data_IF_453042237832
#
_entry.id   IF_453042237832
#
_cell.length_a   1.000
_cell.length_b   1.000
_cell.length_c   1.000
_cell.angle_alpha   90.00
_cell.angle_beta   90.00
_cell.angle_gamma   90.00
#
_symmetry.space_group_name_H-M   'P 1'
#
loop_
_entity.id
_entity.type
_entity.pdbx_description
1 polymer ?
#
# COMPACT_ATOMS: atom_id res chain seq x y z
N UNK A 1 -15.14 -6.45 1.71
CA UNK A 1 -15.01 -6.75 0.55
C UNK A 1 -14.17 -5.77 -0.44
N UNK A 2 -14.01 -4.54 0.59
CA UNK A 2 -12.90 -3.02 0.11
C UNK A 2 -11.46 -3.88 0.60
N UNK A 3 -11.41 -5.21 1.02
CA UNK A 3 -9.74 -5.50 1.20
C UNK A 3 -9.66 -6.70 0.72
N UNK A 4 -10.22 -6.81 -0.45
CA UNK A 4 -9.49 -7.48 -1.64
C UNK A 4 -9.81 -6.42 -2.73
N UNK A 5 -10.34 -5.42 -3.06
CA UNK A 5 -10.32 -4.29 -4.07
C UNK A 5 -9.30 -3.13 -3.90
N UNK A 6 -8.90 -2.89 -2.95
CA UNK A 6 -7.70 -1.91 -2.47
C UNK A 6 -6.22 -2.53 -2.37
N UNK A 7 -6.51 -3.87 -1.84
CA UNK A 7 -4.95 -5.03 -2.30
C UNK A 7 -4.45 -5.24 -3.78
N UNK A 8 -5.68 -5.31 -4.47
CA UNK A 8 -5.17 -5.55 -6.09
C UNK A 8 -4.09 -4.67 -6.85
N UNK A 9 -5.00 -3.14 -7.21
CA UNK A 9 -4.38 -1.84 -6.94
C UNK A 9 -2.90 -1.90 -6.37
N UNK A 10 -2.86 -2.04 -4.72
CA UNK A 10 -1.48 -1.76 -4.23
C UNK A 10 -0.39 -3.22 -4.74
N UNK A 11 -0.67 -4.36 -4.79
CA UNK A 11 -0.29 -4.97 -4.93
C UNK A 11 0.64 -4.66 -6.76
N UNK A 12 -0.21 -4.27 -7.72
CA UNK A 12 -0.14 -3.75 -8.92
C UNK A 12 1.01 -2.79 -8.81
N UNK A 13 0.86 -1.78 -8.15
CA UNK A 13 2.22 -0.62 -7.46
C UNK A 13 3.45 -1.45 -6.84
N UNK A 14 2.96 -2.25 -6.31
CA UNK A 14 4.52 -2.90 -5.69
C UNK A 14 5.43 -3.18 -6.82
N UNK A 15 4.69 -4.64 -7.73
CA UNK A 15 5.03 -4.99 -9.09
C UNK A 15 5.82 -4.27 -9.79
N UNK A 16 5.11 -2.87 -9.86
CA UNK A 16 5.40 -1.73 -10.81
C UNK A 16 6.99 -1.09 -10.00
N UNK A 17 7.04 -0.78 -9.24
CA UNK A 17 7.96 -0.33 -8.23
C UNK A 17 9.15 -1.19 -8.01
N UNK A 18 9.13 -2.54 -8.08
CA UNK A 18 10.09 -3.82 -8.30
C UNK A 18 10.57 -3.51 -9.54
N UNK A 19 9.67 -3.84 -10.52
CA UNK A 19 10.17 -3.75 -12.12
C UNK A 19 10.92 -2.59 -12.23
N UNK A 20 10.24 -1.19 -11.63
CA UNK A 20 11.39 0.21 -12.04
C UNK A 20 12.88 0.33 -11.53
N UNK A 21 12.99 -0.75 -10.11
CA UNK A 21 14.12 -0.85 -9.51
C UNK A 21 15.03 -2.34 -10.13
N UNK A 22 15.06 -2.40 -11.10
CA UNK A 22 15.66 -3.26 -11.71
C UNK A 22 15.35 -4.79 -12.05
N UNK A 23 14.40 -5.43 -11.14
CA UNK A 23 13.97 -6.50 -10.82
C UNK A 23 13.32 -6.93 -12.63
N UNK A 24 14.07 -8.68 -12.51
CA UNK A 24 13.51 -9.21 -13.73
C UNK A 24 11.72 -9.37 -13.44
N UNK A 25 10.81 -9.53 -13.98
CA UNK A 25 9.26 -9.65 -14.06
C UNK A 25 8.97 -11.02 -13.14
N UNK A 26 9.81 -11.75 -13.52
CA UNK A 26 9.94 -13.39 -12.38
C UNK A 26 9.78 -13.00 -10.66
N UNK A 27 11.36 -12.66 -10.75
CA UNK A 27 11.71 -12.09 -9.54
C UNK A 27 10.59 -10.91 -8.78
N UNK A 28 10.27 -10.32 -9.37
CA UNK A 28 9.50 -8.90 -8.81
C UNK A 28 8.13 -9.90 -8.20
N UNK A 29 7.51 -10.55 -8.86
CA UNK A 29 6.23 -11.02 -8.71
C UNK A 29 6.54 -12.39 -7.51
N UNK A 30 7.82 -13.31 -7.38
CA UNK A 30 8.28 -14.37 -6.13
C UNK A 30 8.09 -12.87 -5.40
N UNK A 31 8.94 -11.85 -5.31
CA UNK A 31 9.24 -10.90 -3.70
C UNK A 31 7.87 -10.49 -3.53
N UNK A 32 7.10 -10.05 -4.37
CA UNK A 32 5.76 -9.45 -4.29
C UNK A 32 4.77 -10.13 -3.57
N UNK A 33 4.70 -11.43 -4.30
CA UNK A 33 3.65 -13.17 -3.67
C UNK A 33 4.45 -13.43 -2.11
N UNK A 34 5.68 -12.87 -1.95
CA UNK A 34 6.46 -13.90 -0.71
C UNK A 34 5.67 -12.63 0.13
N UNK A 35 6.15 -11.26 -0.20
CA UNK A 35 5.75 -10.40 0.77
C UNK A 35 3.99 -10.52 1.20
N UNK A 36 3.00 -10.63 0.05
CA UNK A 36 2.30 -10.93 0.46
C UNK A 36 1.57 -12.21 1.62
N UNK A 37 2.47 -13.20 1.47
CA UNK A 37 2.48 -14.27 2.66
C UNK A 37 2.64 -13.67 4.18
N UNK A 38 2.93 -12.57 4.54
CA UNK A 38 3.46 -11.47 5.78
C UNK A 38 1.66 -11.49 6.46
N UNK A 39 0.70 -11.07 5.25
CA UNK A 39 -0.17 -10.93 5.61
C UNK A 39 -1.12 -12.25 6.55
N UNK A 40 -1.08 -13.19 5.79
CA UNK A 40 -1.11 -14.62 6.82
C UNK A 40 -0.75 -14.69 8.16
N UNK A 41 0.83 -13.96 8.00
CA UNK A 41 1.19 -14.31 9.32
C UNK A 41 0.74 -12.78 10.25
N UNK A 42 0.22 -12.11 9.75
CA UNK A 42 -0.58 -10.83 10.53
C UNK A 42 -1.56 -11.15 11.09
N UNK A 43 -2.72 -12.08 9.87
CA UNK A 43 -3.80 -12.32 10.10
C UNK A 43 -3.78 -13.36 11.50
N UNK A 44 -2.84 -14.11 11.87
CA UNK A 44 -2.63 -15.45 12.80
C UNK A 44 -2.44 -14.63 13.62
N UNK A 45 -1.30 -13.51 14.08
CA UNK A 45 -1.25 -12.98 15.55
C UNK A 45 -2.38 -12.38 15.61
N UNK A 46 -2.97 -11.44 14.71
CA UNK A 46 -4.07 -10.87 15.14
C UNK A 46 -5.55 -11.63 15.70
N UNK A 47 -5.85 -12.88 15.09
CA UNK A 47 -6.62 -13.48 15.82
C UNK A 47 -6.43 -14.33 17.17
N UNK A 48 -5.22 -14.43 17.61
CA UNK A 48 -4.25 -14.49 18.54
C UNK A 48 -4.17 -14.32 20.12
N UNK A 49 -4.06 -13.03 19.27
CA UNK A 49 -3.92 -11.49 20.37
C UNK A 49 -5.01 -10.69 20.81
N UNK A 50 -5.92 -10.77 19.50
CA UNK A 50 -7.44 -10.03 19.58
C UNK A 50 -7.88 -10.68 20.02
N UNK A 51 -7.72 -11.59 20.76
CA UNK A 51 -8.83 -12.61 21.45
C UNK A 51 -8.27 -12.66 23.09
N UNK A 52 -7.12 -12.24 23.12
CA UNK A 52 -6.48 -11.74 25.13
C UNK A 52 -6.26 -10.08 25.43
N UNK A 53 -6.52 -8.97 24.22
CA UNK A 53 -6.57 -8.07 24.70
C UNK A 53 -7.31 -7.49 23.66
N UNK A 54 -7.89 -6.46 23.99
CA UNK A 54 -9.96 -5.89 23.50
C UNK A 54 -9.32 -4.88 23.13
N UNK A 55 -7.93 -4.18 23.22
CA UNK A 55 -7.55 -2.53 22.67
C UNK A 55 -6.30 -2.87 21.35
N UNK A 56 -6.39 -4.52 21.01
CA UNK A 56 -5.25 -4.77 19.90
C UNK A 56 -5.98 -4.36 18.47
N UNK A 57 -6.92 -4.14 18.54
CA UNK A 57 -7.61 -3.29 17.10
C UNK A 57 -7.62 -2.47 17.12
N UNK A 58 -7.60 -1.28 18.12
CA UNK A 58 -7.76 0.09 18.45
C UNK A 58 -6.55 0.94 17.93
N UNK A 59 -5.16 -0.24 18.70
CA UNK A 59 -3.76 0.15 18.48
C UNK A 59 -3.54 -0.44 16.82
N UNK A 60 -3.76 -1.36 16.10
CA UNK A 60 -3.54 -1.75 15.52
C UNK A 60 -3.70 -0.85 13.55
N UNK A 61 -5.10 0.02 14.04
CA UNK A 61 -5.59 0.73 13.07
C UNK A 61 -4.80 1.75 12.85
N UNK A 62 -4.16 2.74 13.80
CA UNK A 62 -3.04 4.33 14.19
C UNK A 62 -2.07 3.42 13.52
N UNK A 63 -1.11 2.12 13.97
CA UNK A 63 -0.31 1.95 13.65
C UNK A 63 0.09 1.27 12.46
N UNK A 64 -0.70 1.10 11.64
CA UNK A 64 -1.05 0.40 10.29
C UNK A 64 -0.99 1.53 8.82
N UNK A 65 -1.86 2.74 10.07
CA UNK A 65 -2.22 4.19 9.13
C UNK A 65 -0.67 5.15 9.29
N UNK A 66 -0.11 4.93 10.12
CA UNK A 66 1.49 5.81 10.37
C UNK A 66 2.52 4.92 9.41
N UNK A 67 2.31 3.80 9.59
CA UNK A 67 3.24 2.73 8.68
C UNK A 67 3.07 3.10 6.81
N UNK A 68 1.76 3.14 6.62
CA UNK A 68 1.35 3.81 5.16
C UNK A 68 1.84 5.44 4.75
N UNK A 69 1.83 6.06 6.08
CA UNK A 69 1.84 7.42 5.83
C UNK A 69 3.32 7.29 6.00
N UNK A 70 4.34 6.65 6.65
CA UNK A 70 5.74 6.91 6.65
C UNK A 70 6.44 5.86 5.44
N UNK A 71 5.58 4.97 4.91
CA UNK A 71 6.16 4.56 3.41
C UNK A 71 6.14 5.83 1.99
N UNK A 72 4.61 6.27 2.34
CA UNK A 72 4.29 7.43 1.29
C UNK A 72 5.86 8.62 1.37
N UNK A 73 5.97 8.70 2.49
CA UNK A 73 6.78 10.10 3.29
C UNK A 73 8.11 9.73 2.86
N UNK A 74 8.66 8.84 3.09
CA UNK A 74 9.76 8.56 2.69
C UNK A 74 10.34 7.45 1.87
N UNK A 75 9.32 7.35 1.09
CA UNK A 75 9.61 6.37 -0.61
C UNK A 75 9.07 7.30 -1.66
N UNK A 76 7.52 7.35 -1.69
CA UNK A 76 6.98 8.43 -2.85
C UNK A 76 7.60 9.79 -2.85
N UNK A 77 7.21 10.67 -2.01
CA UNK A 77 7.49 11.74 -1.96
C UNK A 77 8.81 11.95 -2.62
N UNK A 78 10.17 11.70 -2.02
CA UNK A 78 11.37 11.68 -2.50
C UNK A 78 11.21 11.70 -4.05
N UNK A 79 10.75 10.49 -4.72
CA UNK A 79 10.67 9.81 -6.06
C UNK A 79 9.76 10.66 -6.78
N UNK A 80 8.74 11.00 -6.36
CA UNK A 80 8.17 12.98 -6.75
C UNK A 80 8.85 14.06 -7.61
N UNK A 81 9.11 14.12 -6.04
CA UNK A 81 10.27 15.42 -6.52
C UNK A 81 11.66 15.66 -7.41
N UNK A 82 11.85 14.16 -7.93
CA UNK A 82 13.06 13.91 -8.69
C UNK A 82 12.57 14.37 -10.58
N UNK A 83 11.42 14.53 -10.28
CA UNK A 83 10.79 14.86 -11.45
C UNK A 83 10.56 16.03 -12.16
N UNK A 84 11.83 16.80 -12.55
CA UNK A 84 11.86 18.36 -12.82
C UNK A 84 10.69 18.85 -14.14
N UNK A 85 9.61 17.99 -14.73
CA UNK A 85 9.11 18.59 -15.74
C UNK A 85 7.61 18.65 -14.78
N UNK A 86 7.19 20.38 -15.15
CA UNK A 86 5.88 20.68 -14.72
C UNK A 86 4.87 19.93 -15.09
N UNK A 87 4.85 19.45 -16.28
CA UNK A 87 3.49 18.81 -16.85
C UNK A 87 3.47 16.93 -16.29
N UNK A 88 4.85 16.28 -16.51
CA UNK A 88 4.58 15.77 -15.67
C UNK A 88 4.10 15.46 -14.13
N UNK A 89 4.68 16.32 -13.35
CA UNK A 89 4.62 16.38 -11.88
C UNK A 89 3.01 16.90 -11.63
N UNK A 90 2.56 17.77 -12.91
CA UNK A 90 1.24 17.95 -12.67
C UNK A 90 0.22 16.49 -12.71
N UNK A 91 0.17 15.78 -13.83
CA UNK A 91 -0.46 14.29 -14.16
C UNK A 91 0.14 13.68 -12.91
N UNK A 92 1.20 13.10 -12.20
CA UNK A 92 1.79 12.15 -11.17
C UNK A 92 0.23 13.10 -9.60
N UNK A 93 0.69 14.47 -10.03
CA UNK A 93 -0.70 14.88 -8.79
C UNK A 93 -2.00 14.39 -9.03
N UNK A 94 -2.56 14.60 -10.37
CA UNK A 94 -3.58 14.18 -10.60
C UNK A 94 -3.49 12.58 -10.10
N UNK A 95 -3.03 11.82 -11.03
CA UNK A 95 -3.16 10.20 -9.92
C UNK A 95 -3.35 9.99 -9.11
N UNK A 96 -2.31 11.30 -8.02
CA UNK A 96 -2.38 10.78 -6.40
C UNK A 96 -3.85 11.24 -5.63
N UNK A 97 -4.38 12.06 -7.12
CA UNK A 97 -5.68 12.51 -6.55
C UNK A 97 -6.98 11.38 -7.11
N UNK A 98 -6.87 11.30 -8.26
CA UNK A 98 -7.47 10.16 -8.63
C UNK A 98 -7.32 8.46 -8.15
N UNK A 99 -6.46 7.84 -7.13
CA UNK A 99 -6.22 6.75 -6.28
C UNK A 99 -6.42 7.15 -5.47
N UNK A 100 -6.55 8.53 -4.52
CA UNK A 100 -7.00 9.19 -3.23
C UNK A 100 -9.16 8.82 -3.39
N UNK A 101 -9.27 9.34 -4.54
CA UNK A 101 -10.62 9.16 -5.44
C UNK A 101 -11.61 7.81 -5.34
N UNK A 102 -10.60 7.09 -5.70
CA UNK A 102 -11.28 5.50 -5.76
C UNK A 102 -11.13 4.85 -4.76
N UNK A 103 -10.04 5.01 -3.50
CA UNK A 103 -9.75 4.45 -2.15
C UNK A 103 -11.45 5.11 -1.18
N UNK A 104 -11.37 6.44 -1.94
CA UNK A 104 -12.69 7.00 -0.87
C UNK A 104 -14.20 6.37 -1.33
N UNK A 105 -13.86 6.59 -2.70
CA UNK A 105 -15.55 6.12 -3.19
C UNK A 105 -15.58 4.33 -3.17
N UNK A 106 -14.58 3.65 -2.71
CA UNK A 106 -14.69 2.14 -2.06
C UNK A 106 -15.29 2.21 -0.50
N UNK A 107 -15.35 3.27 -0.07
CA UNK A 107 -16.29 3.65 0.99
C UNK A 107 -17.58 3.77 1.08
N UNK A 108 -18.10 4.02 -0.04
CA UNK A 108 -19.61 4.22 -0.19
C UNK A 108 -20.05 2.74 -1.00
N UNK A 109 -18.97 1.72 -1.47
CA UNK A 109 -19.20 0.80 -1.67
C UNK A 109 -19.97 -0.27 -0.50
N UNK A 110 -19.05 -0.08 0.69
CA UNK A 110 -19.02 -0.70 1.94
C UNK A 110 -20.17 -0.60 2.55
#
# INVERSE_FOLDING_TARGET
>A
MAVALHEIPQELGDFGILLHSGFTKRRALLYNFSSALLAILGAVVALLVGQRVDEFGELAIPFTAGGFVYIALSGLIPELHRESNIGKSLLQFISIVAGISVMASLLLLE
#
